data_IF_989529062282
#
_entry.id   IF_989529062282
#
_cell.length_a   1.000
_cell.length_b   1.000
_cell.length_c   1.000
_cell.angle_alpha   90.00
_cell.angle_beta   90.00
_cell.angle_gamma   90.00
#
_symmetry.space_group_name_H-M   'P 1'
#
loop_
_entity.id
_entity.type
_entity.pdbx_description
1 polymer ?
#
# COMPACT_ATOMS: atom_id res chain seq x y z
N UNK A 1 -6.78 -0.40 -16.95
CA UNK A 1 -5.20 -0.75 -17.18
C UNK A 1 -4.55 -0.04 -18.27
N UNK A 2 -3.72 0.42 -18.23
CA UNK A 2 -3.19 0.61 -19.39
C UNK A 2 -2.37 -0.45 -20.42
N UNK A 3 -2.15 0.13 -21.46
CA UNK A 3 -1.03 -1.15 -22.48
C UNK A 3 -0.21 -1.52 -21.69
N UNK A 4 0.40 -2.92 -22.29
CA UNK A 4 2.07 -3.19 -21.36
C UNK A 4 3.24 -2.36 -22.17
N UNK A 5 3.31 -1.78 -23.47
CA UNK A 5 3.72 -1.25 -24.29
C UNK A 5 4.19 0.26 -23.48
N UNK A 6 2.99 0.56 -22.90
CA UNK A 6 3.49 1.95 -22.50
C UNK A 6 4.13 2.30 -21.26
N UNK A 7 4.14 1.28 -20.60
CA UNK A 7 4.75 0.55 -19.45
C UNK A 7 6.46 0.92 -19.26
N UNK A 8 6.59 0.14 -20.93
CA UNK A 8 8.01 0.42 -21.22
C UNK A 8 8.44 1.51 -21.40
N UNK A 9 7.98 2.59 -22.01
CA UNK A 9 8.35 3.77 -22.73
C UNK A 9 8.50 4.48 -21.40
N UNK A 10 7.24 4.34 -20.46
CA UNK A 10 7.29 5.41 -19.14
C UNK A 10 8.86 5.09 -18.06
N UNK A 11 9.18 3.96 -18.00
CA UNK A 11 10.28 3.32 -17.51
C UNK A 11 11.35 3.83 -18.24
N UNK A 12 11.85 3.56 -19.39
CA UNK A 12 12.58 4.59 -20.19
C UNK A 12 12.87 5.89 -19.94
N UNK A 13 11.67 6.66 -20.37
CA UNK A 13 11.15 8.09 -20.22
C UNK A 13 11.83 8.41 -18.97
N UNK A 14 11.67 8.02 -17.68
CA UNK A 14 12.28 8.17 -16.30
C UNK A 14 13.32 7.78 -15.94
N UNK A 15 14.36 7.39 -16.83
CA UNK A 15 15.64 6.72 -16.47
C UNK A 15 15.76 5.72 -15.92
N UNK A 16 14.58 4.41 -15.83
CA UNK A 16 14.85 3.59 -14.84
C UNK A 16 14.88 2.23 -15.99
N UNK A 17 14.89 1.14 -15.44
CA UNK A 17 15.32 -0.19 -15.72
C UNK A 17 13.99 -1.29 -16.16
N UNK A 18 14.18 -1.69 -16.55
CA UNK A 18 13.08 -3.23 -17.12
C UNK A 18 12.75 -3.89 -15.37
N UNK A 19 13.82 -4.16 -14.48
CA UNK A 19 13.20 -4.32 -13.00
C UNK A 19 12.22 -3.40 -12.24
N UNK A 20 12.05 -2.08 -12.84
CA UNK A 20 11.16 -1.41 -12.10
C UNK A 20 9.33 -1.94 -12.91
N UNK A 21 9.33 -2.45 -13.88
CA UNK A 21 8.06 -2.61 -14.73
C UNK A 21 7.35 -3.58 -13.89
N UNK A 22 7.76 -4.25 -12.87
CA UNK A 22 6.50 -5.05 -12.17
C UNK A 22 5.86 -4.04 -11.30
N UNK A 23 6.73 -2.60 -10.59
CA UNK A 23 6.16 -2.39 -9.81
C UNK A 23 5.12 -0.63 -10.91
N UNK A 24 5.44 -0.28 -11.60
CA UNK A 24 4.68 0.64 -12.81
C UNK A 24 3.30 -0.36 -13.18
N UNK A 25 3.75 -1.28 -13.32
CA UNK A 25 2.42 -1.98 -13.68
C UNK A 25 1.39 -2.48 -12.46
N UNK A 26 1.93 -2.54 -11.39
CA UNK A 26 1.40 -2.86 -10.25
C UNK A 26 0.40 -1.36 -9.45
N UNK A 27 1.49 -0.49 -9.81
CA UNK A 27 0.88 1.05 -9.29
C UNK A 27 -0.37 1.67 -10.01
N UNK A 28 -0.01 1.32 -11.56
CA UNK A 28 -1.32 1.20 -12.47
C UNK A 28 -2.61 0.59 -11.99
N UNK A 29 -2.53 -0.88 -11.72
CA UNK A 29 -3.12 -1.95 -11.43
C UNK A 29 -4.20 -0.92 -10.07
N UNK A 30 -3.48 -0.35 -9.29
CA UNK A 30 -4.10 -0.01 -8.26
C UNK A 30 -4.96 1.38 -7.63
N UNK A 31 -4.79 2.37 -9.19
CA UNK A 31 -5.08 3.51 -9.65
C UNK A 31 -6.62 3.32 -10.46
N UNK A 32 -6.31 1.92 -11.38
CA UNK A 32 -7.41 1.75 -11.82
C UNK A 32 -8.84 1.04 -10.61
N UNK A 33 -7.76 0.44 -9.66
CA UNK A 33 -8.71 -0.35 -8.56
C UNK A 33 -9.62 0.93 -7.95
N UNK A 34 -9.12 2.28 -7.43
CA UNK A 34 -9.46 3.23 -6.82
C UNK A 34 -10.42 4.14 -7.63
N UNK A 35 -9.89 4.19 -9.20
CA UNK A 35 -10.66 4.79 -9.54
C UNK A 35 -12.39 4.61 -10.14
N UNK A 36 -12.25 2.80 -10.02
CA UNK A 36 -13.57 2.41 -9.73
C UNK A 36 -14.48 2.02 -8.54
N UNK A 37 -13.30 2.21 -7.33
CA UNK A 37 -13.97 2.88 -6.08
C UNK A 37 -14.94 4.41 -6.65
N UNK A 38 -14.02 5.21 -7.07
CA UNK A 38 -14.88 6.33 -6.94
C UNK A 38 -16.16 6.71 -8.07
N UNK A 39 -15.85 6.20 -8.77
CA UNK A 39 -16.74 5.77 -9.75
C UNK A 39 -18.13 4.84 -9.74
N UNK A 40 -18.13 4.10 -8.80
CA UNK A 40 -19.12 3.65 -8.21
C UNK A 40 -19.77 3.85 -6.94
N UNK A 41 -19.48 4.76 -6.43
CA UNK A 41 -20.34 5.80 -5.25
C UNK A 41 -19.60 5.20 -3.96
N UNK A 42 -18.78 4.10 -3.56
CA UNK A 42 -18.56 3.26 -2.76
C UNK A 42 -17.30 3.52 -2.02
N UNK A 43 -15.98 3.87 -2.54
CA UNK A 43 -14.99 4.87 -1.75
C UNK A 43 -15.06 5.40 -0.14
N UNK A 44 -16.26 6.11 0.04
CA UNK A 44 -16.29 6.37 1.26
C UNK A 44 -16.60 5.63 2.76
N UNK A 45 -17.17 4.16 1.68
CA UNK A 45 -17.73 2.69 2.48
C UNK A 45 -16.71 1.99 2.37
N UNK A 46 -15.35 1.87 2.09
CA UNK A 46 -14.58 1.18 1.77
C UNK A 46 -12.75 1.32 1.95
N UNK A 47 -12.62 0.56 2.97
CA UNK A 47 -10.94 0.34 3.27
C UNK A 47 -10.16 0.08 2.59
N UNK A 48 -9.35 0.52 1.88
CA UNK A 48 -8.34 0.24 1.03
C UNK A 48 -7.04 -0.13 1.64
N UNK A 49 -6.28 -1.45 2.04
CA UNK A 49 -5.13 -1.70 2.51
C UNK A 49 -4.28 -2.01 1.52
N UNK A 50 -3.08 -1.74 1.14
CA UNK A 50 -2.29 -2.04 0.66
C UNK A 50 -0.55 -2.21 1.30
N UNK A 51 -0.45 -3.98 1.07
CA UNK A 51 0.76 -4.35 2.65
C UNK A 51 1.56 -5.42 1.57
N UNK A 52 2.79 -5.21 2.09
CA UNK A 52 3.64 -6.55 1.50
C UNK A 52 3.92 -7.49 2.39
N UNK A 53 3.80 -9.02 1.94
CA UNK A 53 4.01 -10.09 2.41
C UNK A 53 4.95 -10.03 3.73
N UNK A 54 6.49 -9.65 2.89
CA UNK A 54 7.70 -9.61 3.42
C UNK A 54 8.51 -8.67 2.51
N UNK A 55 9.74 -8.39 3.26
CA UNK A 55 10.83 -7.75 2.17
C UNK A 55 11.42 -8.52 0.88
N UNK A 56 12.17 -7.85 0.08
CA UNK A 56 12.23 -8.68 -0.97
C UNK A 56 14.03 -9.42 -0.69
N UNK A 57 14.93 -8.35 -0.85
CA UNK A 57 16.54 -8.57 -0.83
C UNK A 57 16.79 -9.65 0.54
N UNK A 58 16.12 -9.37 1.70
CA UNK A 58 16.77 -10.25 2.85
C UNK A 58 15.57 -11.27 3.29
N UNK A 59 14.58 -11.31 2.25
CA UNK A 59 13.78 -12.91 2.79
C UNK A 59 14.18 -13.86 3.34
N UNK A 60 13.14 -14.01 4.49
CA UNK A 60 13.70 -15.27 4.88
C UNK A 60 14.81 -15.08 6.04
N UNK A 61 15.21 -13.72 6.65
CA UNK A 61 15.74 -13.76 7.29
C UNK A 61 15.15 -12.46 8.47
N UNK A 62 15.11 -12.21 9.99
CA UNK A 62 14.45 -11.54 10.84
C UNK A 62 15.21 -10.26 10.57
N UNK A 63 16.17 -9.22 9.87
CA UNK A 63 16.74 -8.09 9.42
C UNK A 63 15.92 -7.46 9.18
N UNK A 64 15.37 -6.09 9.93
CA UNK A 64 14.32 -5.23 9.54
C UNK A 64 14.07 -4.91 8.31
N UNK A 65 15.27 -4.13 7.76
CA UNK A 65 15.92 -3.76 6.55
C UNK A 65 15.41 -4.56 5.35
N UNK A 66 14.50 -4.53 4.55
CA UNK A 66 14.31 -5.25 3.27
C UNK A 66 14.19 -6.90 3.46
N UNK A 67 13.62 -7.09 4.71
CA UNK A 67 13.67 -8.82 5.40
C UNK A 67 12.12 -8.58 5.90
N UNK A 68 12.03 -8.20 7.19
CA UNK A 68 10.52 -8.25 7.70
C UNK A 68 10.00 -6.92 7.51
N UNK A 69 10.30 -5.77 7.69
CA UNK A 69 9.85 -4.30 7.08
C UNK A 69 9.18 -4.73 6.00
N UNK A 70 8.47 -4.06 5.93
CA UNK A 70 7.27 -3.79 4.17
C UNK A 70 6.92 -2.33 4.16
N UNK A 71 5.99 -2.06 2.84
CA UNK A 71 5.20 -0.95 2.83
C UNK A 71 3.67 -1.40 3.46
N UNK A 72 3.02 -0.64 4.61
CA UNK A 72 1.91 -0.47 4.57
C UNK A 72 1.20 0.73 4.49
N UNK A 73 -0.38 0.90 3.59
CA UNK A 73 -0.55 2.07 3.34
C UNK A 73 -2.00 1.27 2.87
N UNK A 74 -2.81 2.76 4.17
CA UNK A 74 -4.29 2.47 4.13
C UNK A 74 -5.34 3.90 3.38
N UNK A 75 -6.30 3.52 2.96
CA UNK A 75 -6.61 4.79 2.49
C UNK A 75 -8.54 4.19 3.13
N UNK A 76 -9.20 5.25 3.49
CA UNK A 76 -10.32 5.28 3.47
C UNK A 76 -10.83 6.39 3.86
N UNK A 77 -11.61 7.21 2.88
CA UNK A 77 -12.12 8.47 2.90
C UNK A 77 -12.81 9.47 3.85
N UNK A 78 -14.02 8.25 4.16
CA UNK A 78 -14.88 8.83 5.49
C UNK A 78 -14.35 8.29 7.09
N UNK A 79 -13.26 7.57 7.04
CA UNK A 79 -12.70 7.39 8.74
C UNK A 79 -11.57 7.53 8.85
N UNK A 80 -10.59 7.74 7.86
CA UNK A 80 -8.90 8.14 7.87
C UNK A 80 -8.75 10.06 7.26
N UNK A 81 -8.07 10.56 8.24
CA UNK A 81 -7.16 11.61 7.64
C UNK A 81 -6.55 11.35 6.79
N UNK A 82 -6.20 12.24 5.56
CA UNK A 82 -5.24 12.04 4.67
C UNK A 82 -4.39 12.47 4.79
N UNK A 83 -2.76 12.28 4.68
CA UNK A 83 -1.48 12.69 4.29
C UNK A 83 -0.76 12.12 5.80
N UNK A 84 -1.64 11.34 6.87
CA UNK A 84 -1.13 10.88 8.07
C UNK A 84 -0.16 9.80 7.94
N UNK A 85 1.36 10.63 8.67
CA UNK A 85 1.95 8.94 9.18
C UNK A 85 1.45 8.78 10.28
N UNK A 86 1.07 7.60 9.89
CA UNK A 86 1.45 6.53 11.38
C UNK A 86 2.70 6.08 11.50
N UNK A 87 3.04 5.98 12.62
CA UNK A 87 4.82 5.72 12.77
C UNK A 87 4.76 4.62 13.36
N UNK A 88 3.45 3.71 13.54
CA UNK A 88 3.14 2.38 14.74
C UNK A 88 3.42 1.26 14.21
N UNK A 89 4.10 0.51 15.19
CA UNK A 89 4.53 -1.12 15.58
C UNK A 89 3.25 -1.76 14.84
N UNK A 90 3.23 -1.76 13.49
CA UNK A 90 2.16 -2.99 13.08
C UNK A 90 2.81 -3.84 12.17
N UNK A 91 1.93 -5.12 12.77
CA UNK A 91 2.39 -6.67 11.74
C UNK A 91 0.85 -6.90 11.16
N UNK A 92 1.60 -7.86 10.14
CA UNK A 92 0.47 -8.23 8.95
C UNK A 92 -0.83 -8.44 9.66
N UNK A 93 -0.75 -9.78 10.95
CA UNK A 93 -1.71 -10.58 11.42
C UNK A 93 -2.93 -9.54 12.12
N UNK A 94 -2.63 -8.29 12.62
CA UNK A 94 -3.66 -7.30 12.91
C UNK A 94 -4.55 -7.04 11.71
N UNK A 95 -4.22 -7.21 11.02
CA UNK A 95 -5.08 -6.60 9.70
C UNK A 95 -6.55 -8.23 9.97
N UNK A 96 -6.54 -8.94 10.36
CA UNK A 96 -7.69 -9.77 11.00
C UNK A 96 -7.74 -9.65 12.18
N UNK A 97 -8.16 -8.48 13.10
CA UNK A 97 -8.93 -8.45 14.17
C UNK A 97 -9.89 -9.46 14.61
N UNK A 98 -8.80 -10.36 15.95
CA UNK A 98 -9.75 -11.25 16.68
C UNK A 98 -10.56 -10.63 17.45
N UNK A 99 -12.39 -10.35 16.70
CA UNK A 99 -13.45 -9.45 16.79
C UNK A 99 -13.89 -8.90 16.28
N UNK A 100 -15.30 -8.61 16.55
CA UNK A 100 -16.16 -8.13 15.31
C UNK A 100 -15.83 -6.27 15.18
N UNK A 101 -14.69 -5.55 15.45
CA UNK A 101 -15.27 -4.45 15.58
C UNK A 101 -13.66 -3.80 14.98
N UNK A 102 -13.67 -3.31 13.63
CA UNK A 102 -12.59 -2.39 13.15
C UNK A 102 -12.49 -1.62 13.94
N UNK A 103 -11.30 -1.37 14.47
CA UNK A 103 -11.45 0.38 15.51
C UNK A 103 -11.02 1.78 14.73
N UNK A 104 -11.72 2.48 14.93
CA UNK A 104 -11.93 4.00 13.92
C UNK A 104 -11.03 4.04 15.12
N UNK A 105 -9.67 4.67 14.13
CA UNK A 105 -8.71 5.21 14.80
C UNK A 105 -8.79 6.02 16.10
N UNK A 106 -7.88 5.12 16.67
CA UNK A 106 -6.90 5.41 17.93
C UNK A 106 -5.65 4.77 18.36
N UNK A 107 -5.26 4.40 16.76
CA UNK A 107 -3.80 4.20 17.23
C UNK A 107 -2.77 4.31 17.28
N UNK A 108 -2.23 4.44 18.51
CA UNK A 108 -0.85 5.28 19.62
C UNK A 108 0.12 4.83 18.66
N UNK A 109 1.82 5.11 18.64
CA UNK A 109 3.07 4.30 18.74
C UNK A 109 3.72 4.70 17.29
N UNK A 110 5.05 4.20 17.46
CA UNK A 110 6.09 4.09 16.86
C UNK A 110 6.92 2.24 16.35
N UNK A 111 7.58 1.49 15.10
CA UNK A 111 8.14 2.72 14.12
C UNK A 111 8.19 2.31 12.22
N UNK A 112 7.84 3.07 11.46
CA UNK A 112 7.89 2.94 10.36
C UNK A 112 6.76 3.28 8.93
N UNK A 113 7.57 4.58 8.17
CA UNK A 113 6.64 5.67 7.76
C UNK A 113 5.66 5.05 6.70
N UNK A 114 4.47 5.08 7.43
CA UNK A 114 2.83 4.86 6.18
C UNK A 114 2.92 6.30 5.48
N UNK A 115 2.86 6.14 4.21
CA UNK A 115 2.58 7.28 3.11
C UNK A 115 0.64 7.11 2.84
N UNK A 116 0.39 7.92 3.16
CA UNK A 116 -1.24 8.46 2.45
C UNK A 116 -0.90 9.27 1.33
N UNK A 117 -1.03 9.03 0.23
CA UNK A 117 -1.44 9.42 -1.01
C UNK A 117 -3.15 10.31 -0.56
#
# INVERSE_FOLDING_TARGET
>A
MPERSAVMERIEKAGLTENEAGYLWMDDSLGVLLDKLDELGVAENTLVVFIANHGSKMKGSLYKNMGTEVPCIMRWPAGMKKGVHCHELVQNTVLFPHGSSWPACDFLLSIGWMVSV
#
